data_IF_671759797555
#
_entry.id   IF_671759797555
#
_cell.length_a   1.000
_cell.length_b   1.000
_cell.length_c   1.000
_cell.angle_alpha   90.00
_cell.angle_beta   90.00
_cell.angle_gamma   90.00
#
_symmetry.space_group_name_H-M   'P 1'
#
loop_
_entity.id
_entity.type
_entity.pdbx_description
1 polymer ?
#
# COMPACT_ATOMS: atom_id res chain seq x y z
N UNK A 1 8.40 -5.79 -32.04
CA UNK A 1 8.61 -5.33 -30.61
C UNK A 1 9.77 -6.60 -30.12
N UNK A 2 10.00 -5.91 -29.13
CA UNK A 2 10.83 -6.95 -28.34
C UNK A 2 10.12 -7.84 -26.96
N UNK A 3 10.74 -9.30 -27.10
CA UNK A 3 10.19 -10.14 -26.37
C UNK A 3 10.85 -9.75 -24.68
N UNK A 4 10.86 -10.74 -24.20
CA UNK A 4 10.67 -10.29 -22.52
C UNK A 4 12.30 -10.58 -23.03
N UNK A 5 12.72 -11.95 -23.29
CA UNK A 5 14.68 -12.29 -23.29
C UNK A 5 14.70 -10.97 -23.52
N UNK A 6 14.75 -10.16 -24.32
CA UNK A 6 15.45 -9.50 -25.66
C UNK A 6 15.86 -8.16 -23.95
N UNK A 7 14.29 -7.90 -23.61
CA UNK A 7 14.57 -6.94 -22.69
C UNK A 7 15.47 -7.38 -21.49
N UNK A 8 15.21 -8.65 -20.71
CA UNK A 8 16.07 -9.00 -19.40
C UNK A 8 17.95 -8.80 -20.06
N UNK A 9 18.37 -9.13 -21.48
CA UNK A 9 19.67 -8.88 -22.63
C UNK A 9 19.99 -7.41 -22.44
N UNK A 10 19.18 -6.85 -22.71
CA UNK A 10 19.21 -5.06 -22.39
C UNK A 10 18.94 -4.35 -21.21
N UNK A 11 18.60 -4.54 -20.98
CA UNK A 11 18.17 -4.47 -18.89
C UNK A 11 19.68 -4.60 -18.26
N UNK A 12 20.47 -5.71 -18.31
CA UNK A 12 21.38 -6.22 -18.13
C UNK A 12 22.90 -5.51 -18.64
N UNK A 13 22.61 -5.31 -19.95
CA UNK A 13 23.58 -4.67 -20.26
C UNK A 13 23.63 -2.98 -20.01
N UNK A 14 22.91 -2.19 -19.54
CA UNK A 14 22.38 -1.15 -18.88
C UNK A 14 22.91 -1.22 -17.22
N UNK A 15 22.72 -2.39 -16.67
CA UNK A 15 22.75 -2.35 -15.27
C UNK A 15 23.76 -3.25 -14.62
N UNK A 16 24.89 -3.07 -14.44
CA UNK A 16 26.04 -3.98 -14.29
C UNK A 16 25.98 -5.01 -12.88
N UNK A 17 24.98 -4.75 -12.10
CA UNK A 17 24.14 -5.53 -10.76
C UNK A 17 22.97 -6.44 -11.26
N UNK A 18 22.18 -6.20 -12.71
CA UNK A 18 20.97 -7.21 -12.72
C UNK A 18 21.45 -8.26 -13.02
N UNK A 19 20.83 -9.18 -11.97
CA UNK A 19 20.75 -10.98 -11.75
C UNK A 19 19.76 -11.50 -13.04
N UNK A 20 20.41 -12.15 -14.16
CA UNK A 20 19.40 -12.49 -15.63
C UNK A 20 18.78 -13.76 -14.88
N UNK A 21 20.04 -14.72 -14.30
CA UNK A 21 19.10 -15.73 -13.60
C UNK A 21 18.20 -15.35 -12.87
N UNK A 22 17.96 -15.01 -11.75
CA UNK A 22 17.04 -14.02 -10.66
C UNK A 22 15.89 -14.04 -12.18
N UNK A 23 16.34 -12.80 -12.89
CA UNK A 23 15.19 -12.34 -13.19
C UNK A 23 14.16 -13.56 -14.90
N UNK A 24 14.99 -14.52 -14.66
CA UNK A 24 14.27 -15.89 -15.30
C UNK A 24 13.67 -17.18 -14.36
N UNK A 25 14.07 -17.61 -13.13
CA UNK A 25 13.32 -17.75 -12.03
C UNK A 25 12.18 -17.03 -11.59
N UNK A 26 11.71 -15.50 -12.26
CA UNK A 26 10.99 -14.67 -11.45
C UNK A 26 9.78 -15.08 -12.44
N UNK A 27 10.33 -15.00 -13.75
CA UNK A 27 9.77 -15.35 -15.34
C UNK A 27 8.56 -16.50 -14.93
N UNK A 28 9.53 -17.98 -14.59
CA UNK A 28 9.14 -19.41 -14.25
C UNK A 28 7.83 -19.02 -13.23
N UNK A 29 8.42 -18.56 -11.95
CA UNK A 29 7.42 -18.45 -10.95
C UNK A 29 5.50 -17.59 -11.10
N UNK A 30 6.20 -16.68 -12.34
CA UNK A 30 4.63 -15.84 -13.11
C UNK A 30 4.24 -16.58 -14.34
N UNK A 31 4.92 -17.85 -14.76
CA UNK A 31 3.98 -18.35 -15.93
C UNK A 31 4.67 -17.08 -16.75
N UNK A 32 5.15 -16.04 -16.91
CA UNK A 32 5.44 -15.55 -18.31
C UNK A 32 6.18 -16.48 -19.49
N UNK A 33 6.17 -16.49 -20.16
CA UNK A 33 7.10 -17.04 -21.65
C UNK A 33 7.89 -15.88 -21.97
N UNK A 34 9.40 -16.48 -21.90
CA UNK A 34 10.16 -15.16 -22.45
C UNK A 34 10.49 -14.88 -23.37
N UNK A 35 9.89 -15.92 -24.23
CA UNK A 35 9.95 -15.51 -26.05
C UNK A 35 8.65 -15.05 -26.40
N UNK A 36 7.62 -15.03 -25.52
CA UNK A 36 6.33 -13.60 -26.22
C UNK A 36 7.36 -12.62 -26.51
N UNK A 37 6.28 -11.45 -27.38
CA UNK A 37 6.77 -10.47 -27.54
C UNK A 37 5.80 -9.64 -26.26
N UNK A 38 6.46 -8.41 -26.05
CA UNK A 38 6.26 -7.36 -24.53
C UNK A 38 4.65 -6.85 -25.14
N UNK A 39 4.29 -6.51 -26.53
CA UNK A 39 3.69 -5.78 -27.02
C UNK A 39 2.67 -6.51 -27.05
N UNK A 40 2.66 -8.50 -27.12
CA UNK A 40 1.02 -9.30 -27.14
C UNK A 40 0.93 -9.60 -25.84
N UNK A 41 1.42 -9.31 -24.52
CA UNK A 41 1.44 -9.59 -23.48
C UNK A 41 -0.13 -8.84 -22.91
N UNK A 42 -0.98 -9.25 -22.28
CA UNK A 42 -1.84 -8.90 -21.36
C UNK A 42 -1.63 -7.70 -20.41
N UNK A 43 -2.47 -6.70 -20.18
CA UNK A 43 -1.74 -5.65 -19.49
C UNK A 43 -1.29 -6.37 -18.02
N UNK A 44 -1.81 -7.31 -17.31
CA UNK A 44 -1.08 -7.70 -16.24
C UNK A 44 0.29 -8.70 -16.53
N UNK A 45 0.20 -9.33 -17.68
CA UNK A 45 1.64 -9.88 -17.77
C UNK A 45 2.76 -8.97 -18.69
N UNK A 46 2.34 -7.85 -18.91
CA UNK A 46 3.23 -6.75 -18.72
C UNK A 46 3.64 -5.58 -18.24
N UNK A 47 2.72 -5.96 -16.88
CA UNK A 47 3.20 -5.54 -15.52
C UNK A 47 4.02 -6.39 -15.06
N UNK A 48 3.85 -7.73 -14.46
CA UNK A 48 4.73 -8.92 -14.42
C UNK A 48 5.88 -8.97 -15.00
N UNK A 49 6.16 -8.48 -16.24
CA UNK A 49 7.69 -8.10 -16.90
C UNK A 49 8.47 -7.28 -16.23
N UNK A 50 7.41 -5.95 -15.67
CA UNK A 50 8.35 -5.05 -14.82
C UNK A 50 8.85 -4.77 -14.15
N UNK A 51 7.78 -5.76 -12.74
CA UNK A 51 8.46 -6.16 -12.14
C UNK A 51 9.25 -6.88 -11.90
N UNK A 52 9.32 -7.95 -12.82
CA UNK A 52 10.65 -8.94 -12.52
C UNK A 52 11.83 -8.38 -13.63
N UNK A 53 11.86 -7.15 -14.05
CA UNK A 53 13.42 -6.51 -14.51
C UNK A 53 13.07 -5.63 -13.11
N UNK A 54 12.68 -5.12 -12.30
CA UNK A 54 12.86 -4.11 -11.04
C UNK A 54 13.40 -4.84 -10.15
N UNK A 55 12.59 -6.15 -9.96
CA UNK A 55 13.33 -7.05 -8.61
C UNK A 55 14.53 -7.81 -8.70
N UNK A 56 15.12 -7.61 -10.35
CA UNK A 56 16.09 -8.32 -10.69
C UNK A 56 17.50 -7.26 -10.73
N UNK A 57 17.07 -5.96 -10.67
CA UNK A 57 17.95 -4.82 -11.26
C UNK A 57 19.04 -4.63 -10.67
N UNK A 58 19.37 -5.65 -9.51
CA UNK A 58 20.64 -5.08 -8.45
C UNK A 58 21.00 -3.73 -7.70
N UNK A 59 19.63 -2.68 -7.80
CA UNK A 59 19.88 -1.23 -7.43
C UNK A 59 19.20 -1.33 -5.68
N UNK A 60 20.32 -0.35 -5.18
CA UNK A 60 20.14 -0.14 -4.14
C UNK A 60 18.89 -0.21 -3.60
N UNK A 61 17.72 0.33 -4.10
CA UNK A 61 16.59 1.32 -4.05
C UNK A 61 15.34 0.85 -5.60
N UNK A 62 14.68 0.42 -4.93
CA UNK A 62 13.27 -0.29 -5.61
C UNK A 62 12.29 0.57 -5.90
N UNK A 63 12.13 1.19 -6.67
CA UNK A 63 10.66 2.44 -6.77
C UNK A 63 8.98 1.39 -7.26
N UNK A 64 8.18 1.27 -6.59
CA UNK A 64 7.10 0.82 -7.72
C UNK A 64 5.91 1.43 -7.60
N UNK A 65 5.56 2.31 -8.63
CA UNK A 65 4.15 2.85 -8.95
C UNK A 65 2.82 1.86 -9.09
N UNK A 66 2.00 1.90 -8.18
CA UNK A 66 0.97 0.76 -8.90
C UNK A 66 1.45 -0.31 -9.05
N UNK A 67 2.22 -1.17 -8.59
CA UNK A 67 2.78 -2.50 -8.92
C UNK A 67 1.92 -3.69 -8.77
N UNK A 68 0.67 -3.61 -8.70
CA UNK A 68 -0.41 -4.42 -8.73
C UNK A 68 -1.50 -4.37 -9.22
N UNK A 69 -1.56 -2.61 -9.61
CA UNK A 69 -2.85 -2.65 -10.24
C UNK A 69 -3.00 -3.30 -11.51
N UNK A 70 -4.12 -4.23 -12.35
CA UNK A 70 -4.13 -4.91 -13.07
C UNK A 70 -3.99 -6.34 -12.89
N UNK A 71 -3.05 -7.07 -12.13
CA UNK A 71 -2.89 -8.27 -11.31
C UNK A 71 -4.05 -8.64 -11.20
N UNK A 72 -4.30 -10.20 -11.19
CA UNK A 72 -4.81 -11.32 -10.04
C UNK A 72 -4.49 -11.18 -8.91
N UNK A 73 -5.64 -11.97 -7.77
CA UNK A 73 -4.95 -12.06 -6.50
C UNK A 73 -3.53 -12.92 -6.15
N UNK A 74 -3.49 -13.84 -7.24
CA UNK A 74 -2.18 -14.48 -7.19
C UNK A 74 -0.71 -13.88 -7.47
N UNK A 75 -1.14 -13.44 -8.65
CA UNK A 75 0.11 -12.54 -9.22
C UNK A 75 0.27 -11.19 -8.03
N UNK A 76 -0.60 -10.61 -7.54
CA UNK A 76 -0.61 -10.24 -6.36
C UNK A 76 0.26 -10.67 -5.07
N UNK A 77 -0.07 -11.48 -4.69
CA UNK A 77 0.59 -12.20 -3.68
C UNK A 77 1.55 -12.56 -3.80
N UNK A 78 2.10 -13.18 -5.03
CA UNK A 78 3.38 -13.81 -5.40
C UNK A 78 4.29 -12.70 -5.75
N UNK A 79 4.20 -11.75 -6.05
CA UNK A 79 4.94 -10.41 -6.14
C UNK A 79 5.29 -9.62 -4.67
N UNK A 80 3.83 -9.88 -3.67
CA UNK A 80 4.71 -9.10 -2.38
C UNK A 80 5.63 -10.24 -1.63
N UNK A 81 4.98 -11.50 -1.40
CA UNK A 81 6.06 -12.67 -1.41
C UNK A 81 7.68 -12.13 -1.83
N UNK A 82 7.76 -12.21 -3.13
CA UNK A 82 8.78 -12.09 -3.59
C UNK A 82 10.13 -11.01 -3.23
N UNK A 83 9.01 -9.90 -3.29
CA UNK A 83 9.35 -8.32 -2.52
C UNK A 83 9.50 -8.82 -1.30
N UNK A 84 9.14 -9.46 -0.42
CA UNK A 84 10.04 -9.45 0.86
C UNK A 84 11.08 -10.11 1.11
N UNK A 85 10.88 -11.53 0.20
CA UNK A 85 12.33 -12.61 -0.15
C UNK A 85 13.85 -11.23 -0.53
N UNK A 86 13.07 -10.52 -1.62
CA UNK A 86 14.54 -9.70 -2.18
C UNK A 86 14.57 -8.81 -1.07
N UNK A 87 13.34 -8.17 -0.89
CA UNK A 87 14.17 -7.49 0.50
C UNK A 87 14.86 -7.79 1.76
N UNK A 88 14.91 -8.79 1.68
CA UNK A 88 15.74 -10.04 3.26
C UNK A 88 16.58 -10.37 2.48
N UNK A 89 17.28 -10.74 1.47
CA UNK A 89 18.22 -11.05 0.91
C UNK A 89 19.47 -10.17 0.71
N UNK A 90 19.01 -9.04 0.57
CA UNK A 90 19.95 -7.49 -0.30
C UNK A 90 20.00 -6.69 0.61
N UNK A 91 18.79 -6.41 1.60
CA UNK A 91 19.10 -5.14 2.60
C UNK A 91 18.33 -4.15 1.44
N UNK A 92 18.00 -3.92 0.33
CA UNK A 92 17.56 -2.83 -0.54
C UNK A 92 16.16 -1.98 -0.24
N UNK A 93 16.53 -0.74 -0.30
CA UNK A 93 14.85 0.21 0.06
C UNK A 93 14.29 -0.05 -0.79
N UNK A 94 12.91 0.10 -0.26
CA UNK A 94 11.29 -0.42 -1.56
C UNK A 94 10.53 0.89 -1.19
N UNK A 95 10.35 1.29 -1.97
CA UNK A 95 9.23 2.72 -2.26
C UNK A 95 7.97 1.49 -2.95
N UNK A 96 7.15 2.01 -2.64
CA UNK A 96 5.59 1.57 -2.93
C UNK A 96 4.86 2.47 -2.84
N UNK A 97 4.68 3.52 -4.56
CA UNK A 97 3.59 4.31 -4.10
C UNK A 97 2.45 3.47 -4.99
N UNK A 98 1.16 3.89 -4.09
CA UNK A 98 -0.17 2.47 -4.19
C UNK A 98 -1.50 3.28 -3.41
N UNK A 99 -2.53 3.45 -3.81
CA UNK A 99 -4.01 3.44 -3.56
C UNK A 99 -4.51 2.23 -2.57
N UNK A 100 -3.93 1.14 -3.28
CA UNK A 100 -4.56 -0.13 -2.31
C UNK A 100 -3.36 -0.97 -1.12
N UNK A 101 -4.24 0.23 -0.27
CA UNK A 101 -3.04 0.31 1.10
C UNK A 101 -3.36 -1.12 1.81
N UNK A 102 -4.86 -1.77 1.94
CA UNK A 102 -4.73 -2.95 2.61
C UNK A 102 -4.00 -3.96 2.21
N UNK A 103 -3.19 -3.70 0.78
CA UNK A 103 -2.59 -5.12 0.00
C UNK A 103 -1.25 -5.13 0.66
N UNK A 104 -0.77 -3.51 1.30
CA UNK A 104 0.75 -3.31 1.73
C UNK A 104 0.89 -3.19 3.19
N UNK A 105 -0.62 -2.96 3.55
CA UNK A 105 -0.26 -2.25 5.14
C UNK A 105 0.74 -3.38 6.19
N UNK A 106 0.83 -4.35 6.28
CA UNK A 106 1.63 -5.46 6.71
C UNK A 106 3.00 -5.65 6.57
N UNK A 107 3.62 -4.21 5.45
CA UNK A 107 5.03 -4.95 4.81
C UNK A 107 5.44 -3.62 4.75
N UNK A 108 4.87 -2.88 4.97
CA UNK A 108 5.63 -0.99 5.27
C UNK A 108 6.03 -0.89 6.86
N UNK A 109 7.53 -0.34 6.77
CA UNK A 109 7.57 -0.12 7.99
C UNK A 109 7.54 1.63 7.93
N UNK A 110 7.58 2.48 7.12
CA UNK A 110 6.89 3.77 7.04
C UNK A 110 6.28 3.98 6.15
N UNK A 111 5.58 5.27 6.30
CA UNK A 111 4.31 5.68 5.41
C UNK A 111 4.22 7.15 5.08
N UNK A 112 4.34 7.38 4.15
CA UNK A 112 3.96 8.86 3.68
C UNK A 112 2.18 9.25 2.68
N UNK A 113 1.37 9.72 3.60
CA UNK A 113 -0.07 10.01 2.86
C UNK A 113 0.27 11.23 2.67
N UNK A 114 -0.30 11.34 1.51
CA UNK A 114 -0.12 12.37 0.11
C UNK A 114 -1.89 12.68 -0.25
N UNK A 115 -2.39 13.97 0.23
CA UNK A 115 -3.74 14.16 -0.83
C UNK A 115 -3.07 15.41 -1.08
N UNK A 116 -3.85 16.06 -2.54
CA UNK A 116 -4.15 17.30 -3.24
C UNK A 116 -2.17 17.52 -3.08
N UNK A 117 -1.40 17.57 -3.16
CA UNK A 117 0.03 17.98 -3.44
C UNK A 117 0.83 18.19 -1.56
N UNK A 118 -0.25 17.60 -0.51
CA UNK A 118 -0.04 17.83 0.67
C UNK A 118 0.44 16.43 1.25
N UNK A 119 1.58 16.65 2.04
CA UNK A 119 1.53 15.55 2.97
C UNK A 119 1.06 16.09 4.45
N UNK A 120 -0.02 14.56 4.15
CA UNK A 120 -1.01 14.86 5.72
C UNK A 120 -0.57 14.10 6.97
N UNK A 121 0.34 13.06 6.72
CA UNK A 121 1.30 12.51 7.90
C UNK A 121 2.05 11.58 7.16
N UNK A 122 3.46 11.50 8.17
CA UNK A 122 4.32 11.06 7.26
C UNK A 122 5.25 10.43 8.67
N UNK A 123 5.25 9.06 8.78
CA UNK A 123 6.31 8.22 9.95
C UNK A 123 5.97 6.80 10.28
N UNK A 124 6.63 6.06 10.79
CA UNK A 124 6.24 5.05 11.30
C UNK A 124 4.61 4.39 10.84
N UNK A 125 4.50 3.73 10.52
CA UNK A 125 3.40 2.75 10.60
C UNK A 125 2.57 2.47 12.12
N UNK A 126 3.59 1.91 12.29
CA UNK A 126 3.06 1.84 14.12
C UNK A 126 2.39 3.04 15.10
N UNK A 127 3.07 4.29 14.40
CA UNK A 127 3.21 5.25 15.38
C UNK A 127 1.58 5.98 14.80
N UNK A 128 1.56 6.24 13.53
CA UNK A 128 0.36 6.51 12.85
C UNK A 128 -0.46 6.00 13.39
N UNK A 129 -0.81 4.65 12.89
CA UNK A 129 -2.09 3.84 13.52
C UNK A 129 -2.05 3.98 14.98
N UNK A 130 -1.71 4.56 16.37
CA UNK A 130 -1.47 4.48 17.46
C UNK A 130 -2.10 5.74 17.71
N UNK A 131 -1.95 7.02 16.79
CA UNK A 131 -2.08 8.00 17.40
C UNK A 131 -3.44 8.78 17.13
N UNK A 132 -4.55 7.97 16.88
CA UNK A 132 -5.81 7.86 17.24
C UNK A 132 -6.22 6.79 17.13
N UNK A 133 -7.91 7.50 17.77
CA UNK A 133 -8.94 5.94 17.42
C UNK A 133 -10.55 6.08 17.15
N UNK A 134 -10.94 5.10 16.38
CA UNK A 134 -12.24 5.03 16.04
C UNK A 134 -13.18 5.15 17.07
N UNK A 135 -14.28 5.82 17.54
CA UNK A 135 -15.68 5.70 18.01
C UNK A 135 -16.63 5.71 17.73
N UNK A 136 -17.61 4.33 17.60
CA UNK A 136 -18.92 3.71 17.00
C UNK A 136 -20.18 3.98 18.11
N UNK A 137 -21.69 4.57 17.51
CA UNK A 137 -22.28 4.13 18.19
C UNK A 137 -23.75 5.09 17.79
N UNK A 138 -24.49 5.43 18.65
CA UNK A 138 -25.29 6.28 18.64
C UNK A 138 -25.22 7.86 18.54
N UNK A 139 -25.61 8.41 17.92
CA UNK A 139 -25.09 9.90 16.91
C UNK A 139 -24.72 10.79 18.55
N UNK A 140 -26.13 10.71 19.18
CA UNK A 140 -26.21 11.43 20.31
C UNK A 140 -25.05 10.96 20.98
N UNK A 141 -24.76 10.04 21.66
CA UNK A 141 -23.44 9.32 22.15
C UNK A 141 -22.25 9.57 21.62
N UNK A 142 -22.07 9.21 20.56
CA UNK A 142 -20.90 10.04 19.91
C UNK A 142 -20.48 11.32 19.79
N UNK A 143 -21.73 12.18 19.63
CA UNK A 143 -21.75 14.04 19.95
C UNK A 143 -20.92 14.10 21.16
N UNK A 144 -22.14 13.51 21.87
CA UNK A 144 -21.38 13.92 23.21
C UNK A 144 -19.75 13.14 23.80
N UNK A 145 -19.98 12.06 23.71
CA UNK A 145 -18.25 11.77 23.79
C UNK A 145 -16.95 12.88 23.38
N UNK A 146 -17.76 13.05 21.98
CA UNK A 146 -16.70 14.34 21.15
C UNK A 146 -16.40 15.45 21.65
N UNK A 147 -16.94 15.75 22.74
CA UNK A 147 -17.43 17.33 23.02
C UNK A 147 -15.54 17.39 24.06
N UNK A 148 -14.55 18.44 23.68
CA UNK A 148 -13.92 18.61 24.26
C UNK A 148 -12.42 17.72 23.87
N UNK A 149 -12.98 16.85 22.52
CA UNK A 149 -11.71 15.71 22.31
C UNK A 149 -11.44 16.54 21.27
N UNK A 150 -10.04 15.99 20.18
CA UNK A 150 -9.82 16.68 19.03
C UNK A 150 -10.21 15.52 17.98
N UNK A 151 -11.23 16.13 17.38
CA UNK A 151 -12.01 15.12 16.47
C UNK A 151 -11.41 15.33 14.97
N UNK A 152 -10.81 14.16 14.44
CA UNK A 152 -10.08 14.29 12.98
C UNK A 152 -11.19 14.68 11.73
N UNK A 153 -12.09 13.19 12.35
CA UNK A 153 -13.43 12.65 11.04
C UNK A 153 -14.44 12.54 11.85
N UNK A 154 -15.93 13.39 11.19
CA UNK A 154 -17.28 12.33 11.92
C UNK A 154 -17.56 12.17 10.73
N UNK A 155 -18.79 11.05 10.68
CA UNK A 155 -19.35 10.41 9.77
C UNK A 155 -20.93 9.59 10.47
N UNK A 156 -21.61 10.17 9.62
CA UNK A 156 -23.00 9.96 9.96
C UNK A 156 -23.65 8.84 9.14
N UNK A 157 -24.23 7.84 9.64
CA UNK A 157 -25.35 6.98 8.65
C UNK A 157 -26.01 6.97 9.67
N UNK A 158 -27.48 7.55 9.01
CA UNK A 158 -28.97 7.00 9.50
C UNK A 158 -28.44 7.84 11.23
N UNK A 159 -29.09 6.63 12.12
CA UNK A 159 -28.67 7.22 13.72
C UNK A 159 -27.68 6.59 14.15
N UNK A 160 -26.34 5.84 13.61
CA UNK A 160 -25.01 5.55 14.16
C UNK A 160 -24.17 7.16 13.63
N UNK A 161 -23.34 7.08 14.29
CA UNK A 161 -21.87 8.02 14.16
C UNK A 161 -21.07 7.11 14.46
N UNK A 162 -19.48 7.93 13.73
CA UNK A 162 -18.66 6.85 13.92
C UNK A 162 -17.34 8.48 13.65
N UNK A 163 -16.77 8.49 14.89
CA UNK A 163 -16.00 9.42 14.57
C UNK A 163 -14.76 8.83 15.35
N UNK A 164 -13.44 9.42 14.14
CA UNK A 164 -11.93 9.46 14.17
C UNK A 164 -11.49 10.74 15.33
N UNK A 165 -11.06 10.21 16.06
CA UNK A 165 -10.74 10.80 17.27
C UNK A 165 -8.84 10.79 17.54
N UNK A 166 -7.80 11.98 17.58
CA UNK A 166 -6.34 12.03 18.16
C UNK A 166 -6.17 11.67 19.50
N UNK A 167 -5.77 10.57 20.15
CA UNK A 167 -4.74 10.36 21.03
C UNK A 167 -5.07 8.47 21.55
N UNK A 168 -5.66 8.54 22.54
CA UNK A 168 -6.04 6.94 23.34
C UNK A 168 -7.67 7.85 24.16
N UNK A 169 -7.97 6.35 23.57
CA UNK A 169 -9.83 6.36 24.23
C UNK A 169 -9.67 6.61 25.71
N UNK A 170 -10.75 7.36 26.32
CA UNK A 170 -10.37 7.70 28.05
C UNK A 170 -11.95 7.93 28.31
N UNK A 171 -12.67 7.13 29.27
CA UNK A 171 -13.82 7.07 29.84
C UNK A 171 -15.23 7.31 28.97
N UNK A 172 -15.02 6.04 28.12
CA UNK A 172 -15.67 5.67 27.22
C UNK A 172 -16.97 5.40 27.54
N UNK A 173 -18.18 5.89 27.39
CA UNK A 173 -19.81 4.92 27.61
C UNK A 173 -19.77 4.15 27.16
N UNK A 174 -21.10 3.30 28.11
CA UNK A 174 -21.56 2.41 27.54
C UNK A 174 -21.97 2.43 26.35
N UNK A 175 -22.43 1.49 25.29
CA UNK A 175 -23.09 1.54 24.07
C UNK A 175 -22.12 2.44 22.82
N UNK A 176 -21.30 2.58 23.22
CA UNK A 176 -19.79 3.06 22.30
C UNK A 176 -19.26 1.85 22.16
N UNK A 177 -18.66 1.57 20.91
CA UNK A 177 -17.78 1.20 20.32
C UNK A 177 -16.52 1.79 19.92
N UNK A 178 -15.01 0.85 20.22
CA UNK A 178 -13.77 1.30 20.40
C UNK A 178 -13.26 0.70 19.21
N UNK A 179 -12.85 1.33 18.18
CA UNK A 179 -11.61 0.30 17.13
C UNK A 179 -10.25 0.97 17.15
N UNK A 180 -9.27 0.81 16.78
CA UNK A 180 -8.11 1.02 16.10
C UNK A 180 -8.13 1.10 14.39
N UNK A 181 -8.12 2.14 14.02
CA UNK A 181 -8.08 2.14 12.41
C UNK A 181 -7.22 1.73 12.06
N UNK A 182 -6.95 0.91 10.68
CA UNK A 182 -6.09 0.61 9.90
C UNK A 182 -5.40 1.41 9.12
N UNK A 183 -4.51 1.45 8.51
CA UNK A 183 -4.38 2.54 7.12
C UNK A 183 -5.19 2.90 6.45
N UNK A 184 -5.87 2.49 5.61
CA UNK A 184 -6.78 2.39 5.02
C UNK A 184 -8.54 3.01 5.67
N UNK A 185 -8.25 3.59 6.38
CA UNK A 185 -9.65 3.70 7.52
C UNK A 185 -8.79 5.21 8.03
N UNK A 186 -7.34 5.22 8.10
CA UNK A 186 -6.82 6.49 8.56
C UNK A 186 -6.80 7.14 7.19
N UNK A 187 -6.12 6.97 6.28
CA UNK A 187 -5.91 7.55 4.86
C UNK A 187 -7.51 8.29 4.62
N UNK A 188 -8.30 7.05 4.41
CA UNK A 188 -9.80 7.77 4.54
C UNK A 188 -11.06 9.06 5.61
N UNK A 189 -10.04 8.60 6.56
CA UNK A 189 -10.56 10.13 7.82
C UNK A 189 -9.59 11.16 7.85
N UNK A 190 -8.36 10.93 6.66
CA UNK A 190 -7.52 12.35 6.47
C UNK A 190 -8.05 12.88 5.48
N UNK A 191 -8.16 12.50 4.33
CA UNK A 191 -8.21 12.61 3.20
C UNK A 191 -9.94 12.96 2.83
N UNK A 192 -11.20 12.11 3.72
CA UNK A 192 -12.29 12.25 3.63
C UNK A 192 -12.92 13.81 3.15
N UNK A 193 -13.47 14.57 2.47
CA UNK A 193 -13.92 15.65 2.76
C UNK A 193 -14.75 15.95 4.04
N UNK A 194 -14.03 17.45 4.75
CA UNK A 194 -15.08 17.94 6.19
C UNK A 194 -16.66 17.45 5.73
N UNK A 195 -17.16 17.14 5.92
CA UNK A 195 -18.87 16.50 5.56
C UNK A 195 -19.43 17.93 5.10
N UNK A 196 -20.20 18.37 4.17
CA UNK A 196 -20.88 18.97 3.53
C UNK A 196 -21.50 19.51 4.53
N UNK A 197 -21.81 20.75 5.40
CA UNK A 197 -22.50 21.22 6.64
C UNK A 197 -23.76 21.35 5.94
#
# INVERSE_FOLDING_TARGET
GLTFKQAVNITADFYGGFDKDYAYSLAEKFKLDPKKRLSALSTGYLTVSKLILTLASGADFLFFDEPVLGLDANHRDLFYRLLVERFAETQCGVVISTHLIEECENLVEDVIIIDKGKVLAAGKTGDILTDGYSVTGAKSLVSAYCQNKEVLCMKNIGTISSAYLKGTPENVPEGLEISRPDLQQVFINLTGEEGEQ
#
